data_IF_755605958825
#
_entry.id   IF_755605958825
#
_cell.length_a   1.000
_cell.length_b   1.000
_cell.length_c   1.000
_cell.angle_alpha   90.00
_cell.angle_beta   90.00
_cell.angle_gamma   90.00
#
_symmetry.space_group_name_H-M   'P 1'
#
loop_
_entity.id
_entity.type
_entity.pdbx_description
1 polymer ?
#
# COMPACT_ATOMS: atom_id res chain seq x y z
N UNK A 1 -20.58 -4.32 -15.23
CA UNK A 1 -20.29 -4.95 -13.86
C UNK A 1 -20.00 -3.30 -13.47
N UNK A 2 -20.99 -2.78 -12.03
CA UNK A 2 -20.47 -1.99 -11.54
C UNK A 2 -18.79 -1.65 -11.24
N UNK A 3 -17.85 -0.92 -11.61
CA UNK A 3 -17.00 -0.53 -10.74
C UNK A 3 -17.39 -0.63 -9.62
N UNK A 4 -17.22 -0.87 -8.12
CA UNK A 4 -17.10 -0.10 -7.17
C UNK A 4 -16.83 0.71 -6.74
N UNK A 5 -17.19 1.84 -6.21
CA UNK A 5 -16.69 3.54 -5.90
C UNK A 5 -15.80 3.33 -4.89
N UNK A 6 -14.27 2.64 -4.92
CA UNK A 6 -13.61 3.16 -2.92
C UNK A 6 -13.50 4.36 -3.03
N UNK A 7 -14.36 5.18 -2.02
CA UNK A 7 -14.63 6.31 -1.27
C UNK A 7 -13.40 6.16 -0.02
N UNK A 8 -11.74 6.23 -1.30
CA UNK A 8 -10.72 6.12 -0.16
C UNK A 8 -10.21 7.63 0.02
N UNK A 9 -9.75 7.90 1.12
CA UNK A 9 -9.27 9.35 2.24
C UNK A 9 -7.90 9.41 1.23
N UNK A 10 -7.96 10.05 0.81
CA UNK A 10 -5.99 10.58 0.03
C UNK A 10 -5.11 10.14 1.24
N UNK A 11 -4.02 9.93 0.79
CA UNK A 11 -2.98 9.66 1.88
C UNK A 11 -2.42 11.11 2.52
N UNK A 12 -3.07 11.33 3.62
CA UNK A 12 -2.40 13.02 4.78
C UNK A 12 -1.70 12.98 5.77
N UNK A 13 -0.85 11.59 5.50
CA UNK A 13 0.47 11.70 6.55
C UNK A 13 0.01 10.79 8.21
N UNK A 14 -1.22 11.10 8.20
CA UNK A 14 -2.03 10.49 9.56
C UNK A 14 -2.56 9.33 9.67
N UNK A 15 -3.39 8.82 8.42
CA UNK A 15 -4.03 8.19 7.89
C UNK A 15 -3.23 6.92 6.73
N UNK A 16 -2.24 6.67 7.35
CA UNK A 16 -1.24 5.91 6.55
C UNK A 16 -1.39 3.96 6.60
N UNK A 17 -1.92 3.88 7.76
CA UNK A 17 -2.22 2.40 8.40
C UNK A 17 -3.04 1.67 7.65
N UNK A 18 -4.59 3.02 7.84
CA UNK A 18 -6.08 2.52 7.51
C UNK A 18 -5.71 3.16 5.79
N UNK A 19 -4.77 3.85 5.23
CA UNK A 19 -4.43 4.46 3.61
C UNK A 19 -4.29 2.77 3.36
N UNK A 20 -3.34 2.58 3.65
CA UNK A 20 -2.62 1.41 2.83
C UNK A 20 -3.32 -0.22 3.25
N UNK A 21 -4.15 -0.23 4.02
CA UNK A 21 -5.13 -1.67 4.21
C UNK A 21 -6.24 -1.31 3.20
N UNK A 22 -6.67 0.21 2.16
CA UNK A 22 -8.11 0.38 1.88
C UNK A 22 -7.53 0.19 0.47
N UNK A 23 -6.22 1.17 -0.07
CA UNK A 23 -5.48 1.06 -1.07
C UNK A 23 -5.36 -0.80 -1.93
N UNK A 24 -5.08 -1.28 -0.71
CA UNK A 24 -4.38 -2.71 -0.92
C UNK A 24 -5.97 -3.48 -1.61
N UNK A 25 -7.30 -3.64 -0.87
CA UNK A 25 -8.15 -3.85 -1.23
C UNK A 25 -8.72 -3.49 -2.49
N UNK A 26 -8.37 -2.01 -2.80
CA UNK A 26 -8.28 -1.80 -4.53
C UNK A 26 -7.69 -2.29 -5.20
N UNK A 27 -6.01 -2.59 -4.83
CA UNK A 27 -5.58 -2.99 -6.00
C UNK A 27 -6.16 -4.94 -5.69
N UNK A 28 -6.39 -5.14 -5.01
CA UNK A 28 -7.11 -6.54 -5.21
C UNK A 28 -8.58 -6.75 -6.34
N UNK A 29 -9.42 -5.87 -5.62
CA UNK A 29 -10.08 -5.75 -6.49
C UNK A 29 -10.27 -5.70 -8.20
N UNK A 30 -9.04 -4.38 -8.46
CA UNK A 30 -8.69 -4.33 -10.15
C UNK A 30 -7.32 -5.16 -10.41
N UNK A 31 -7.38 -6.46 -9.70
CA UNK A 31 -6.09 -7.02 -10.08
C UNK A 31 -4.80 -6.92 -10.21
N UNK A 32 -4.47 -5.76 -9.79
CA UNK A 32 -3.41 -4.78 -9.86
C UNK A 32 -1.98 -5.36 -8.79
N UNK A 33 -2.53 -5.84 -7.27
CA UNK A 33 -1.91 -6.09 -6.22
C UNK A 33 -0.62 -7.20 -6.58
N UNK A 34 -0.49 -7.86 -7.54
CA UNK A 34 0.55 -9.35 -7.88
C UNK A 34 1.46 -7.77 -8.57
N UNK A 35 1.47 -6.77 -9.15
CA UNK A 35 2.33 -6.28 -9.86
C UNK A 35 3.06 -5.33 -8.64
N UNK A 36 2.43 -4.77 -7.78
CA UNK A 36 2.54 -4.22 -6.80
C UNK A 36 3.40 -5.30 -5.50
N UNK A 37 3.00 -6.58 -5.49
CA UNK A 37 3.76 -7.35 -4.78
C UNK A 37 5.13 -8.06 -5.58
N UNK A 38 5.39 -7.81 -6.67
CA UNK A 38 6.93 -8.33 -7.42
C UNK A 38 6.30 -9.45 -7.76
N UNK A 39 5.17 -10.49 -7.97
CA UNK A 39 4.62 -11.63 -7.76
C UNK A 39 4.54 -12.04 -9.27
N UNK A 40 4.11 -11.12 -9.92
CA UNK A 40 4.02 -11.60 -11.94
C UNK A 40 5.30 -10.79 -11.98
N UNK A 41 5.99 -11.67 -13.27
CA UNK A 41 7.27 -10.94 -14.06
C UNK A 41 6.61 -11.01 -15.53
N UNK A 42 7.13 -9.36 -16.18
CA UNK A 42 6.90 -9.09 -17.40
C UNK A 42 7.00 -10.47 -18.31
N UNK A 43 5.92 -10.71 -19.38
CA UNK A 43 5.92 -11.43 -20.43
C UNK A 43 7.27 -11.52 -21.38
N UNK A 44 7.77 -12.60 -21.42
CA UNK A 44 9.13 -12.57 -21.96
C UNK A 44 8.24 -12.71 -23.90
N UNK A 45 8.67 -11.86 -24.69
CA UNK A 45 8.09 -11.75 -26.15
C UNK A 45 8.78 -12.89 -26.60
N UNK A 46 8.42 -13.77 -27.13
CA UNK A 46 8.51 -14.98 -27.69
C UNK A 46 8.44 -14.58 -29.38
N UNK A 47 7.33 -13.89 -29.82
CA UNK A 47 7.42 -13.68 -31.16
C UNK A 47 5.94 -14.16 -31.84
N UNK A 48 5.00 -14.54 -31.25
CA UNK A 48 3.56 -14.58 -31.33
C UNK A 48 2.50 -13.87 -30.54
N UNK A 49 1.12 -13.50 -31.33
CA UNK A 49 0.49 -12.71 -31.15
C UNK A 49 -0.10 -13.09 -30.08
N UNK A 50 0.19 -13.98 -29.47
CA UNK A 50 -0.79 -14.29 -28.09
C UNK A 50 0.42 -13.57 -27.04
N UNK A 51 1.91 -14.07 -27.00
CA UNK A 51 2.75 -13.12 -26.27
C UNK A 51 2.57 -11.18 -26.14
N UNK A 52 2.09 -10.90 -27.17
CA UNK A 52 2.19 -9.46 -27.68
C UNK A 52 0.75 -9.42 -26.83
N UNK A 53 0.04 -9.79 -26.81
CA UNK A 53 -1.20 -9.71 -26.03
C UNK A 53 -0.75 -9.68 -24.28
N UNK A 54 -0.55 -10.59 -24.30
CA UNK A 54 -0.20 -10.46 -22.49
C UNK A 54 0.70 -9.70 -22.32
N UNK A 55 1.62 -9.14 -22.83
CA UNK A 55 2.82 -8.14 -22.72
C UNK A 55 1.90 -6.61 -22.92
N UNK A 56 0.78 -6.52 -23.82
CA UNK A 56 0.12 -5.55 -23.48
C UNK A 56 -0.87 -5.62 -22.20
N UNK A 57 -1.39 -6.46 -21.76
CA UNK A 57 -2.52 -6.47 -21.16
C UNK A 57 -1.89 -6.28 -19.37
N UNK A 58 -0.32 -6.83 -19.33
CA UNK A 58 0.66 -6.72 -18.52
C UNK A 58 0.90 -5.09 -18.02
N UNK A 59 1.46 -4.40 -19.22
CA UNK A 59 1.91 -3.02 -19.45
C UNK A 59 0.51 -2.28 -19.08
N UNK A 60 -0.78 -2.62 -19.20
CA UNK A 60 -1.79 -1.59 -18.96
C UNK A 60 -2.20 -2.02 -17.65
N UNK A 61 -2.10 -3.43 -16.74
CA UNK A 61 -2.24 -3.06 -15.09
C UNK A 61 -0.91 -2.93 -14.76
N UNK A 62 0.34 -2.99 -15.28
CA UNK A 62 1.49 -1.89 -14.44
C UNK A 62 1.40 -0.44 -14.33
N UNK A 63 1.02 -0.28 -15.44
CA UNK A 63 0.88 1.30 -15.23
C UNK A 63 -0.45 1.83 -14.72
N UNK A 64 -1.76 1.18 -14.79
CA UNK A 64 -2.87 1.50 -13.61
C UNK A 64 -2.42 1.37 -11.82
N UNK A 65 -1.11 0.44 -11.90
CA UNK A 65 -0.85 0.33 -10.84
C UNK A 65 -0.56 1.63 -10.42
N UNK A 66 0.80 2.28 -10.43
CA UNK A 66 1.01 3.17 -10.47
C UNK A 66 0.16 4.37 -10.29
N UNK A 67 -0.68 4.67 -11.36
CA UNK A 67 -1.54 5.63 -11.15
C UNK A 67 -2.66 5.54 -10.14
N UNK A 68 -3.16 4.15 -9.95
CA UNK A 68 -4.38 4.51 -9.07
C UNK A 68 -3.53 4.24 -7.76
N UNK A 69 -2.54 4.54 -6.87
CA UNK A 69 -1.40 5.19 -6.23
C UNK A 69 -1.31 6.52 -6.20
N UNK A 70 -0.72 7.04 -7.16
CA UNK A 70 -0.84 8.02 -7.20
C UNK A 70 -2.08 9.38 -6.97
N UNK A 71 -3.24 8.48 -7.59
CA UNK A 71 -4.55 9.34 -7.55
C UNK A 71 -4.56 9.14 -6.04
N UNK A 72 -4.37 8.25 -5.36
CA UNK A 72 -4.53 8.36 -3.96
C UNK A 72 -3.55 8.75 -2.82
N UNK A 73 -2.71 9.25 -3.51
CA UNK A 73 -1.52 10.42 -2.14
C UNK A 73 -2.26 11.85 -2.67
N UNK A 74 -2.47 12.44 -1.40
CA UNK A 74 -2.61 13.93 -1.47
C UNK A 74 -1.28 14.68 -2.18
N UNK A 75 -1.51 15.74 -2.79
CA UNK A 75 -0.69 16.38 -3.85
C UNK A 75 0.83 16.69 -3.16
N UNK A 76 0.61 17.03 -1.46
CA UNK A 76 1.90 17.13 -1.02
C UNK A 76 2.50 16.27 -0.80
N UNK A 77 2.38 15.17 -0.61
CA UNK A 77 2.94 13.65 -1.06
C UNK A 77 3.47 13.30 -2.07
N UNK A 78 2.95 13.49 -3.41
CA UNK A 78 3.27 12.76 -4.74
C UNK A 78 4.59 13.10 -4.84
N UNK A 79 5.55 14.33 -4.73
CA UNK A 79 6.72 14.36 -4.47
C UNK A 79 7.51 13.05 -4.20
N UNK A 80 6.94 12.56 -3.34
CA UNK A 80 7.95 11.41 -2.42
C UNK A 80 7.89 10.31 -3.85
N UNK A 81 6.91 10.40 -4.86
CA UNK A 81 6.68 9.17 -5.88
C UNK A 81 6.68 9.27 -7.10
N UNK A 82 7.18 10.79 -6.94
CA UNK A 82 7.38 11.37 -8.27
C UNK A 82 8.70 10.84 -8.79
N UNK A 83 8.68 11.24 -10.53
CA UNK A 83 9.56 10.59 -11.53
C UNK A 83 9.53 8.89 -11.57
N UNK A 84 8.72 8.47 -10.60
CA UNK A 84 8.47 6.54 -10.42
C UNK A 84 7.29 6.61 -11.87
N UNK A 85 7.49 5.73 -12.33
CA UNK A 85 6.36 4.33 -13.05
C UNK A 85 5.95 3.30 -12.40
N UNK A 86 6.94 2.95 -11.59
CA UNK A 86 6.47 1.66 -11.00
C UNK A 86 5.91 1.81 -9.74
N UNK A 87 5.21 0.81 -9.92
CA UNK A 87 3.74 1.19 -8.60
C UNK A 87 4.01 0.29 -7.49
N UNK A 88 5.24 -0.76 -7.50
CA UNK A 88 5.59 -1.39 -6.42
C UNK A 88 6.96 -0.30 -5.82
N UNK A 89 7.94 -0.05 -6.72
CA UNK A 89 8.82 0.99 -6.02
C UNK A 89 7.98 2.48 -4.94
N UNK A 90 6.82 2.96 -6.14
CA UNK A 90 5.90 3.79 -5.44
C UNK A 90 5.63 3.34 -4.17
N UNK A 91 5.26 2.14 -4.08
CA UNK A 91 4.53 1.45 -2.52
C UNK A 91 5.72 1.50 -1.80
N UNK A 92 6.55 1.06 -1.88
CA UNK A 92 7.56 0.74 -0.92
C UNK A 92 8.12 1.70 -0.22
N UNK A 93 7.93 3.01 -1.15
CA UNK A 93 8.67 4.47 -1.18
C UNK A 93 7.94 5.09 0.12
N UNK A 94 6.83 5.32 -0.35
CA UNK A 94 5.85 5.56 0.79
C UNK A 94 5.64 4.88 1.52
N UNK A 95 5.89 3.45 1.70
CA UNK A 95 5.87 2.43 3.25
C UNK A 95 7.31 3.13 4.30
N UNK A 96 7.92 3.47 3.23
CA UNK A 96 9.55 3.92 4.25
C UNK A 96 9.44 4.99 4.73
N UNK A 97 8.72 6.06 3.84
CA UNK A 97 8.17 7.56 4.63
C UNK A 97 7.27 7.24 5.65
N UNK A 98 6.38 6.69 5.74
CA UNK A 98 5.47 6.99 6.61
C UNK A 98 5.32 5.52 7.77
N UNK A 99 5.84 4.47 7.45
CA UNK A 99 5.95 3.41 8.50
C UNK A 99 7.59 2.98 7.92
N UNK A 100 8.51 4.08 8.63
CA UNK A 100 9.95 3.77 9.09
C UNK A 100 10.39 2.81 10.03
N UNK A 101 10.62 1.58 9.30
CA UNK A 101 11.34 0.34 10.19
C UNK A 101 12.38 0.80 11.63
N UNK A 102 12.47 2.29 12.17
CA UNK A 102 13.84 1.99 12.82
C UNK A 102 13.56 1.47 14.08
N UNK A 103 14.64 0.65 14.65
CA UNK A 103 14.68 -0.19 15.64
C UNK A 103 14.51 1.21 16.78
N UNK A 104 14.51 2.21 16.77
CA UNK A 104 14.90 3.28 17.51
C UNK A 104 12.77 3.14 18.27
N UNK A 105 12.24 3.49 16.94
CA UNK A 105 10.59 3.25 16.87
C UNK A 105 9.53 2.28 17.64
N UNK A 106 10.52 1.11 17.19
CA UNK A 106 10.06 -0.07 17.39
C UNK A 106 10.33 -0.39 18.95
N UNK A 107 11.56 0.30 19.33
CA UNK A 107 12.20 -0.39 20.97
C UNK A 107 10.93 1.57 21.63
N UNK A 108 11.32 2.33 21.46
CA UNK A 108 10.04 3.48 21.88
C UNK A 108 8.63 3.08 22.26
N UNK A 109 7.88 2.32 20.84
CA UNK A 109 6.98 1.67 21.18
C UNK A 109 6.75 0.80 22.10
N UNK A 110 8.16 -0.52 22.43
CA UNK A 110 8.11 -1.24 23.37
C UNK A 110 8.23 -0.64 24.65
N UNK A 111 8.98 0.38 24.80
CA UNK A 111 9.07 1.09 25.75
C UNK A 111 7.84 1.70 26.64
N UNK A 112 7.05 2.62 25.72
CA UNK A 112 5.86 3.02 25.83
C UNK A 112 4.63 1.76 26.13
N UNK A 113 4.58 0.35 25.78
CA UNK A 113 3.65 -0.21 26.27
C UNK A 113 4.46 -1.12 27.39
N UNK A 114 5.85 -0.63 27.60
CA UNK A 114 5.87 -1.50 28.81
C UNK A 114 5.97 -0.25 30.19
N UNK A 115 5.72 0.73 29.90
CA UNK A 115 5.85 2.12 30.72
C UNK A 115 4.44 2.42 31.38
N UNK A 116 3.57 2.05 30.55
CA UNK A 116 2.18 1.96 30.69
C UNK A 116 1.73 1.39 32.37
N UNK A 117 2.24 1.60 33.10
CA UNK A 117 1.76 1.05 34.53
C UNK A 117 0.14 0.91 34.12
N UNK A 118 -0.23 -0.07 34.50
CA UNK A 118 -1.76 -0.41 34.77
C UNK A 118 -1.85 0.11 35.90
N UNK A 119 -3.06 1.29 36.44
CA UNK A 119 -3.29 2.26 37.19
C UNK A 119 -3.87 1.02 37.98
N UNK A 120 -3.94 0.56 39.35
CA UNK A 120 -4.43 -0.82 40.36
C UNK A 120 -5.92 0.01 39.96
N UNK A 121 -6.45 0.78 39.97
CA UNK A 121 -7.88 1.01 39.50
C UNK A 121 -8.37 0.93 38.04
N UNK A 122 -7.96 0.83 37.25
CA UNK A 122 -8.17 0.64 35.89
C UNK A 122 -8.25 -0.36 35.60
N UNK A 123 -10.04 -1.09 36.06
CA UNK A 123 -10.37 -2.41 35.53
C UNK A 123 -9.71 -2.88 33.81
N UNK A 124 -9.16 -3.56 33.83
CA UNK A 124 -8.71 -4.30 32.33
C UNK A 124 -9.81 -5.03 32.43
N UNK A 125 -11.05 -4.42 31.83
CA UNK A 125 -12.45 -5.03 31.20
C UNK A 125 -11.94 -6.09 30.34
N UNK A 126 -11.00 -7.21 30.23
CA UNK A 126 -11.08 -8.05 29.83
C UNK A 126 -12.16 -8.96 29.28
N UNK A 127 -12.99 -8.42 28.32
CA UNK A 127 -14.35 -9.20 27.72
C UNK A 127 -14.35 -10.68 27.76
N UNK A 128 -14.39 -11.78 28.95
CA UNK A 128 -14.90 -12.50 28.30
C UNK A 128 -16.14 -12.86 28.17
N UNK A 129 -15.90 -13.37 26.82
CA UNK A 129 -16.83 -14.61 26.62
C UNK A 129 -16.66 -15.09 25.03
#
# INVERSE_FOLDING_TARGET
>A
MESMNFLIKPLDGTNYATWCSDIKVLLLDRHFWDIIAEREAAPVKEGDESDARKLKEFNLRFNRAYTTIYMKVSPQYRTIIEGLTNGAEAWKKLKSRFQPDSRARVMALKHEFFSTVIEPDESIGLLRK
#
